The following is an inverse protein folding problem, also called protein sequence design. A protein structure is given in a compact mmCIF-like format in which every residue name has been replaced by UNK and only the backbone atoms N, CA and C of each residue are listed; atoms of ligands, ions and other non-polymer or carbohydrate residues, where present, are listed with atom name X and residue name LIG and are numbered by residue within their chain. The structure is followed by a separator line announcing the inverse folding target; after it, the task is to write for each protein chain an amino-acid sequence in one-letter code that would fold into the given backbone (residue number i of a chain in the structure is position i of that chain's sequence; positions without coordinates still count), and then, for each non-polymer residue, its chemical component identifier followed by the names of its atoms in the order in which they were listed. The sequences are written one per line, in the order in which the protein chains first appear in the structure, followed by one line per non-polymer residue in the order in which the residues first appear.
data_IF_015276694417
#
_entry.id   IF_015276694417
#
_cell.length_a   1.000
_cell.length_b   1.000
_cell.length_c   1.000
_cell.angle_alpha   90.00
_cell.angle_beta   90.00
_cell.angle_gamma   90.00
#
_symmetry.space_group_name_H-M   'P 1'
#
loop_
_entity.id
_entity.type
_entity.pdbx_description
1 polymer ?
#
# COMPACT_ATOMS: atom_id res chain seq x y z
N UNK A 1 -39.11 46.39 1.80
CA UNK A 1 -39.61 45.19 1.51
C UNK A 1 -38.76 44.02 1.67
N UNK A 2 -39.28 43.40 2.63
CA UNK A 2 -38.61 42.03 3.46
C UNK A 2 -38.17 40.84 2.50
N UNK A 3 -37.48 40.27 2.07
CA UNK A 3 -37.97 39.04 1.79
C UNK A 3 -37.55 37.80 2.57
N UNK A 4 -38.49 36.81 3.01
CA UNK A 4 -38.37 35.56 3.80
C UNK A 4 -37.02 34.74 3.24
N UNK A 5 -36.23 34.14 3.14
CA UNK A 5 -35.56 33.09 2.97
C UNK A 5 -36.01 31.83 3.51
N UNK A 6 -36.65 30.97 2.97
CA UNK A 6 -36.64 29.52 3.33
C UNK A 6 -36.07 28.29 2.50
N UNK A 7 -35.63 27.88 4.06
CA UNK A 7 -34.68 26.81 4.30
C UNK A 7 -35.18 25.69 4.05
N UNK A 8 -34.54 24.77 2.80
CA UNK A 8 -35.25 23.28 2.52
C UNK A 8 -34.14 22.58 3.79
N UNK A 9 -34.69 21.82 3.89
CA UNK A 9 -34.70 20.41 5.18
C UNK A 9 -34.76 19.30 4.54
N UNK A 10 -33.82 18.28 5.10
CA UNK A 10 -33.50 17.20 4.40
C UNK A 10 -33.67 16.59 5.61
N UNK A 11 -35.10 15.31 5.84
CA UNK A 11 -35.14 14.55 6.51
C UNK A 11 -34.77 12.97 6.76
N UNK A 12 -33.80 12.52 7.66
CA UNK A 12 -33.70 11.22 7.54
C UNK A 12 -33.51 10.43 8.59
N UNK A 13 -34.32 9.42 8.57
CA UNK A 13 -34.42 8.08 10.49
C UNK A 13 -32.69 7.47 10.64
N UNK A 14 -32.57 7.46 11.60
CA UNK A 14 -32.07 6.99 11.70
C UNK A 14 -31.83 5.78 12.84
N UNK A 15 -30.69 4.50 13.12
CA UNK A 15 -30.71 3.13 13.35
C UNK A 15 -31.73 2.96 14.33
N UNK A 16 -32.28 3.72 14.91
CA UNK A 16 -32.98 3.56 16.09
C UNK A 16 -34.38 4.13 15.91
N UNK A 17 -34.65 4.70 14.85
CA UNK A 17 -35.83 5.16 14.15
C UNK A 17 -36.20 6.24 14.28
N UNK A 18 -35.11 7.16 15.00
CA UNK A 18 -35.62 9.09 15.65
C UNK A 18 -35.03 9.78 13.78
N UNK A 19 -36.09 10.51 13.92
CA UNK A 19 -35.95 11.19 12.87
C UNK A 19 -34.55 12.49 13.10
N UNK A 20 -33.69 12.41 12.16
CA UNK A 20 -32.85 13.97 12.03
C UNK A 20 -33.16 14.69 11.40
N UNK A 21 -33.34 15.86 11.27
CA UNK A 21 -33.50 17.07 10.05
C UNK A 21 -32.20 17.97 10.20
N UNK A 22 -31.86 18.24 8.89
CA UNK A 22 -30.47 19.11 8.86
C UNK A 22 -30.68 19.76 7.58
N UNK A 23 -30.28 21.16 7.57
CA UNK A 23 -30.04 22.10 6.25
C UNK A 23 -29.85 20.99 4.87
N UNK A 24 -30.44 21.10 3.55
CA UNK A 24 -30.17 20.56 2.52
C UNK A 24 -28.68 20.95 2.76
N UNK A 25 -27.99 19.83 2.38
CA UNK A 25 -26.69 20.09 2.05
C UNK A 25 -26.00 19.02 0.28
N UNK A 26 -25.54 19.73 -0.65
CA UNK A 26 -25.01 19.20 -1.67
C UNK A 26 -24.87 17.82 -1.25
N UNK A 27 -25.41 16.95 -2.60
CA UNK A 27 -25.54 15.15 -2.17
C UNK A 27 -24.14 14.41 -2.49
N UNK A 28 -22.77 15.08 -2.88
CA UNK A 28 -22.11 14.67 -2.85
C UNK A 28 -21.34 14.29 -1.06
N UNK A 29 -21.78 15.30 -0.33
CA UNK A 29 -21.08 15.45 0.98
C UNK A 29 -22.08 14.22 1.97
N UNK A 30 -23.46 14.03 1.41
CA UNK A 30 -24.06 12.84 2.09
C UNK A 30 -23.35 11.53 1.58
N UNK A 31 -22.93 11.38 0.55
CA UNK A 31 -22.63 9.79 -0.21
C UNK A 31 -20.96 9.66 0.74
N UNK A 32 -20.47 11.00 0.62
CA UNK A 32 -18.79 10.86 1.99
C UNK A 32 -19.33 10.64 2.92
N UNK A 33 -20.54 10.67 3.52
CA UNK A 33 -20.46 10.86 5.30
C UNK A 33 -21.07 9.22 5.09
N UNK A 34 -22.35 8.80 4.44
CA UNK A 34 -22.44 7.70 4.49
C UNK A 34 -21.81 6.70 4.17
N UNK A 35 -20.64 6.42 2.89
CA UNK A 35 -19.33 5.65 2.84
C UNK A 35 -18.56 5.97 3.44
N UNK A 36 -18.19 6.91 4.66
CA UNK A 36 -17.46 6.58 5.89
C UNK A 36 -18.23 5.93 6.97
N UNK A 37 -19.33 6.15 7.10
CA UNK A 37 -20.36 5.47 8.23
C UNK A 37 -20.45 3.66 7.80
N UNK A 38 -20.30 3.49 6.87
CA UNK A 38 -20.51 2.16 5.99
C UNK A 38 -19.00 1.55 6.07
N UNK A 39 -18.17 1.72 5.61
CA UNK A 39 -16.96 1.88 6.11
C UNK A 39 -16.16 1.13 7.08
N UNK A 40 -16.99 1.96 8.43
CA UNK A 40 -16.39 2.24 9.69
C UNK A 40 -17.01 0.58 10.01
N UNK A 41 -18.47 0.58 9.34
CA UNK A 41 -19.59 0.23 10.53
C UNK A 41 -18.70 -1.42 10.21
N UNK A 42 -18.76 -1.97 8.59
CA UNK A 42 -18.33 -2.66 7.57
C UNK A 42 -17.40 -3.42 8.75
N UNK A 43 -15.97 -2.06 8.75
CA UNK A 43 -14.72 -2.67 9.37
C UNK A 43 -14.86 -3.36 10.77
N UNK A 44 -15.71 -2.66 11.57
CA UNK A 44 -16.51 -3.15 13.07
C UNK A 44 -16.83 -4.40 13.15
N UNK A 45 -18.24 -4.95 11.86
CA UNK A 45 -18.37 -6.15 12.20
C UNK A 45 -17.57 -7.22 11.30
N UNK A 46 -16.76 -6.89 10.55
CA UNK A 46 -16.12 -7.85 9.99
C UNK A 46 -14.99 -8.60 11.19
N UNK A 47 -14.29 -7.22 11.65
CA UNK A 47 -13.29 -7.18 12.56
C UNK A 47 -13.34 -7.92 13.95
N UNK A 48 -15.36 -7.90 14.57
CA UNK A 48 -15.53 -8.35 15.55
C UNK A 48 -16.25 -10.01 15.53
N UNK A 49 -16.51 -10.48 14.14
CA UNK A 49 -17.01 -11.61 13.72
C UNK A 49 -16.30 -12.28 13.70
N UNK A 50 -14.79 -12.04 13.31
CA UNK A 50 -13.77 -12.75 12.72
C UNK A 50 -12.83 -13.09 13.79
N UNK A 51 -12.97 -12.26 14.98
CA UNK A 51 -11.90 -12.54 16.16
C UNK A 51 -12.94 -13.49 17.09
N UNK A 52 -13.83 -13.10 16.97
CA UNK A 52 -14.80 -14.34 17.87
C UNK A 52 -14.84 -15.72 17.24
N UNK A 53 -14.92 -15.89 16.10
CA UNK A 53 -14.93 -17.05 15.25
C UNK A 53 -13.32 -17.62 15.47
N UNK A 54 -12.00 -16.76 15.35
CA UNK A 54 -11.11 -17.17 15.40
C UNK A 54 -10.53 -17.36 17.54
N UNK A 55 -11.43 -17.10 17.84
CA UNK A 55 -11.78 -17.00 20.05
C UNK A 55 -11.79 -18.27 19.84
N UNK A 56 -13.40 -18.92 19.06
CA UNK A 56 -14.32 -19.76 19.43
C UNK A 56 -12.69 -21.15 18.87
N UNK A 57 -12.52 -21.06 17.59
CA UNK A 57 -11.76 -22.22 17.01
C UNK A 57 -9.97 -21.98 17.33
N UNK A 58 -9.86 -20.97 18.49
CA UNK A 58 -8.19 -21.04 18.90
C UNK A 58 -8.10 -22.59 19.24
N UNK A 59 -6.44 -23.05 19.09
CA UNK A 59 -5.81 -24.57 19.27
C UNK A 59 -5.93 -24.77 20.33
N UNK A 60 -6.49 -23.79 21.35
CA UNK A 60 -6.54 -24.55 22.63
C UNK A 60 -7.77 -25.07 22.99
N UNK A 61 -8.82 -25.28 22.21
CA UNK A 61 -10.11 -26.46 22.00
C UNK A 61 -9.72 -27.20 21.26
N UNK A 62 -8.43 -27.71 20.30
CA UNK A 62 -8.97 -28.63 19.16
C UNK A 62 -7.92 -29.38 19.70
N UNK A 63 -6.98 -29.29 20.52
CA UNK A 63 -5.80 -30.07 20.62
C UNK A 63 -5.58 -30.43 22.56
N UNK A 64 -6.56 -30.89 22.99
CA UNK A 64 -6.91 -30.73 24.49
C UNK A 64 -5.94 -31.78 25.41
N UNK A 65 -4.58 -31.64 24.79
CA UNK A 65 -3.46 -32.13 25.39
C UNK A 65 -2.58 -31.29 25.43
N UNK A 66 -1.86 -30.60 27.06
CA UNK A 66 -0.83 -29.91 27.12
C UNK A 66 0.60 -30.13 26.60
N UNK A 67 0.35 -31.76 26.40
CA UNK A 67 2.12 -31.77 25.69
C UNK A 67 2.13 -31.88 24.28
N UNK A 68 1.60 -32.26 23.32
CA UNK A 68 1.17 -32.26 22.29
C UNK A 68 0.81 -30.55 21.68
N UNK A 69 0.45 -29.56 22.46
CA UNK A 69 0.52 -28.24 22.56
C UNK A 69 1.95 -27.43 22.57
N UNK A 70 2.81 -28.07 23.29
CA UNK A 70 4.02 -27.35 23.80
C UNK A 70 5.39 -28.09 22.37
N UNK A 71 5.08 -29.41 22.19
CA UNK A 71 5.30 -30.01 20.75
C UNK A 71 5.23 -29.31 19.92
N UNK A 72 4.06 -29.06 19.34
CA UNK A 72 3.22 -28.27 18.04
C UNK A 72 4.08 -26.66 18.14
N UNK A 73 3.79 -25.85 19.55
CA UNK A 73 3.73 -24.37 19.26
C UNK A 73 5.83 -24.54 18.96
N UNK A 74 6.38 -25.66 20.09
CA UNK A 74 7.82 -25.77 19.48
C UNK A 74 8.01 -25.32 18.36
N UNK A 75 7.27 -26.61 17.15
CA UNK A 75 7.56 -27.01 15.79
C UNK A 75 7.11 -25.85 14.98
N UNK A 76 6.16 -25.41 15.37
CA UNK A 76 5.88 -23.93 14.39
C UNK A 76 6.88 -22.69 14.90
N UNK A 77 7.48 -22.81 16.04
CA UNK A 77 8.93 -21.79 16.31
C UNK A 77 9.67 -22.01 15.41
N UNK A 78 9.90 -23.18 15.31
CA UNK A 78 11.40 -23.64 14.62
C UNK A 78 10.84 -23.14 13.28
N UNK A 79 9.54 -23.91 12.54
CA UNK A 79 9.32 -23.44 11.36
C UNK A 79 9.76 -22.10 10.75
N UNK A 80 8.92 -21.13 11.61
CA UNK A 80 9.29 -19.89 11.42
C UNK A 80 10.20 -19.20 11.44
N UNK A 81 10.99 -19.39 12.47
CA UNK A 81 12.52 -19.28 12.26
C UNK A 81 13.53 -19.58 10.94
N UNK A 82 13.07 -20.38 10.51
CA UNK A 82 14.02 -21.18 9.50
C UNK A 82 13.25 -19.95 8.43
N UNK A 83 11.84 -20.27 8.10
CA UNK A 83 11.14 -19.17 7.00
C UNK A 83 11.87 -17.65 7.20
N UNK A 84 11.85 -17.43 8.63
CA UNK A 84 12.36 -15.41 8.38
C UNK A 84 13.80 -15.71 8.21
N UNK A 85 14.54 -16.61 8.82
CA UNK A 85 15.95 -16.76 8.30
C UNK A 85 16.47 -16.58 6.62
N UNK A 86 15.25 -17.81 5.92
CA UNK A 86 15.40 -17.58 4.60
C UNK A 86 15.20 -16.14 3.67
N UNK A 87 13.98 -15.65 4.86
CA UNK A 87 13.48 -14.00 4.03
C UNK A 87 14.80 -12.77 4.14
N UNK A 88 15.83 -12.94 5.90
CA UNK A 88 15.87 -12.08 5.77
C UNK A 88 17.33 -12.25 5.14
N UNK A 89 17.76 -13.70 5.14
CA UNK A 89 18.93 -13.85 3.85
C UNK A 89 18.46 -13.04 2.25
N UNK A 90 17.50 -13.12 2.08
CA UNK A 90 16.81 -12.80 0.71
C UNK A 90 17.16 -11.01 0.64
N UNK A 91 16.53 -10.56 1.69
CA UNK A 91 16.78 -8.79 1.98
C UNK A 91 17.97 -8.62 2.19
N UNK A 92 18.88 -9.16 2.84
CA UNK A 92 20.50 -8.90 3.07
C UNK A 92 21.11 -8.98 1.56
N UNK A 93 20.50 -9.87 0.95
CA UNK A 93 21.04 -10.06 -0.87
C UNK A 93 20.66 -8.68 -1.57
N UNK A 94 19.21 -8.70 -1.68
CA UNK A 94 19.01 -7.26 -2.15
C UNK A 94 19.40 -6.42 -1.95
N UNK A 95 19.79 -6.04 -0.39
CA UNK A 95 20.64 -4.89 -0.08
C UNK A 95 22.19 -4.63 -0.41
N UNK A 96 23.05 -5.57 -0.46
CA UNK A 96 24.22 -5.84 -1.05
C UNK A 96 23.91 -5.08 -2.40
N UNK A 97 23.02 -5.78 -2.87
CA UNK A 97 22.81 -5.35 -4.77
C UNK A 97 22.65 -4.34 -5.01
N UNK A 98 21.70 -3.80 -4.09
CA UNK A 98 21.27 -2.12 -4.59
C UNK A 98 22.42 -1.43 -3.56
N UNK A 99 23.79 -1.84 -3.23
CA UNK A 99 24.95 -1.20 -2.25
C UNK A 99 25.49 -1.31 -3.66
N UNK A 100 26.33 -2.47 -4.13
CA UNK A 100 27.06 -2.97 -5.01
C UNK A 100 27.10 -2.38 -6.40
N UNK A 101 26.18 -2.06 -6.78
CA UNK A 101 25.44 -1.35 -7.89
C UNK A 101 24.70 0.03 -8.17
N UNK A 102 25.40 0.69 -7.04
CA UNK A 102 24.63 2.48 -6.77
C UNK A 102 23.55 2.55 -7.02
N UNK A 103 22.33 1.50 -6.89
CA UNK A 103 21.07 1.64 -7.31
C UNK A 103 20.30 2.36 -6.12
N UNK A 104 21.38 3.24 -5.07
CA UNK A 104 20.11 3.74 -4.48
C UNK A 104 19.06 4.97 -4.76
N UNK A 105 19.25 5.41 -5.93
CA UNK A 105 18.27 6.15 -6.76
C UNK A 105 17.72 5.27 -8.06
N UNK A 106 16.46 4.78 -8.54
CA UNK A 106 15.97 4.10 -9.46
C UNK A 106 15.23 5.38 -9.95
N UNK A 107 15.14 5.13 -11.06
CA UNK A 107 14.06 5.94 -12.19
C UNK A 107 12.72 5.37 -12.10
N UNK A 108 11.85 6.71 -11.75
CA UNK A 108 10.92 5.82 -12.52
C UNK A 108 9.85 6.66 -13.53
N UNK A 109 8.81 6.37 -14.29
CA UNK A 109 8.36 6.82 -15.41
C UNK A 109 7.77 8.44 -14.95
N UNK A 110 7.86 8.97 -16.50
CA UNK A 110 7.00 10.09 -16.35
C UNK A 110 5.90 10.15 -16.33
N UNK A 111 5.07 11.16 -15.67
CA UNK A 111 3.85 11.46 -15.06
C UNK A 111 3.19 12.17 -15.77
N UNK A 112 2.56 11.46 -16.89
CA UNK A 112 1.57 12.74 -17.66
C UNK A 112 -0.09 12.31 -17.34
N UNK A 113 -1.04 13.30 -16.59
CA UNK A 113 -2.57 13.05 -16.44
C UNK A 113 -3.38 14.19 -16.75
N UNK A 114 -4.66 14.18 -17.55
CA UNK A 114 -5.18 15.85 -17.98
C UNK A 114 -6.53 15.19 -17.74
N UNK A 115 -7.56 16.32 -16.74
CA UNK A 115 -8.22 16.30 -15.92
C UNK A 115 -9.25 17.31 -16.99
N UNK A 116 -10.94 17.04 -16.62
CA UNK A 116 -11.27 18.13 -17.37
C UNK A 116 -12.39 18.62 -15.97
N UNK A 117 -13.38 19.81 -15.94
CA UNK A 117 -14.44 20.07 -15.22
C UNK A 117 -15.27 21.30 -15.86
N UNK A 118 -16.47 21.02 -15.86
CA UNK A 118 -17.56 21.38 -16.05
C UNK A 118 -17.54 22.90 -15.02
N UNK A 119 -17.80 23.94 -15.37
CA UNK A 119 -17.88 25.04 -14.57
C UNK A 119 -18.84 25.95 -15.60
N UNK A 120 -19.95 26.75 -15.22
CA UNK A 120 -20.80 27.44 -15.51
C UNK A 120 -20.95 27.00 -17.16
N UNK A 121 -21.76 26.29 -17.78
CA UNK A 121 -21.10 25.74 -19.07
C UNK A 121 -20.31 25.31 -19.47
N UNK A 122 -19.29 25.86 -19.37
CA UNK A 122 -17.47 25.95 -19.94
C UNK A 122 -17.05 24.49 -19.06
N UNK A 123 -16.30 23.65 -20.26
CA UNK A 123 -15.78 22.54 -20.07
C UNK A 123 -14.15 23.48 -20.00
N UNK A 124 -13.81 22.84 -18.47
CA UNK A 124 -12.04 23.10 -18.49
C UNK A 124 -11.33 22.66 -18.47
N UNK A 125 -10.12 22.65 -19.18
CA UNK A 125 -9.11 21.56 -19.04
C UNK A 125 -8.01 21.64 -18.44
N UNK A 126 -7.32 20.76 -17.85
CA UNK A 126 -6.05 21.17 -17.47
C UNK A 126 -4.94 19.69 -17.58
N UNK A 127 -3.59 19.75 -16.95
CA UNK A 127 -3.23 18.92 -17.48
C UNK A 127 -1.84 19.17 -15.93
N UNK A 128 -1.49 17.62 -15.94
CA UNK A 128 -0.18 17.75 -14.63
C UNK A 128 1.14 17.04 -15.67
N UNK A 129 2.07 17.14 -15.83
CA UNK A 129 3.11 16.58 -15.85
C UNK A 129 3.92 15.92 -14.38
N UNK A 130 4.98 15.05 -14.50
CA UNK A 130 6.04 15.43 -13.63
C UNK A 130 6.56 14.30 -14.22
N UNK A 131 8.21 14.85 -14.58
CA UNK A 131 9.39 14.41 -15.56
C UNK A 131 10.34 13.74 -14.39
N UNK A 132 11.11 13.21 -14.94
CA UNK A 132 12.54 12.28 -14.01
C UNK A 132 12.34 11.90 -12.54
N UNK A 133 11.24 11.62 -12.63
CA UNK A 133 10.77 10.49 -11.83
C UNK A 133 11.91 9.46 -10.90
N UNK A 134 12.13 9.56 -9.46
CA UNK A 134 12.91 9.12 -9.00
C UNK A 134 12.30 8.21 -7.68
N UNK A 135 12.77 6.89 -7.12
CA UNK A 135 12.55 6.36 -6.11
C UNK A 135 14.02 6.46 -5.14
N UNK A 136 13.71 6.51 -3.75
CA UNK A 136 15.22 5.85 -3.02
C UNK A 136 15.22 4.97 -1.94
N UNK A 137 15.99 4.62 -1.14
CA UNK A 137 15.97 4.19 0.16
C UNK A 137 15.57 2.48 -0.28
N UNK A 138 15.77 1.94 -1.73
CA UNK A 138 15.28 0.78 -1.59
C UNK A 138 15.64 -0.56 -0.54
N UNK A 139 17.33 -0.22 -0.54
CA UNK A 139 18.12 -1.08 0.30
C UNK A 139 17.39 -1.47 1.60
N UNK A 140 16.38 -0.26 2.03
CA UNK A 140 15.49 -0.51 3.45
C UNK A 140 14.69 -1.61 3.60
N UNK A 141 14.82 -2.60 2.30
CA UNK A 141 14.09 -3.50 2.56
C UNK A 141 14.09 -4.09 4.01
N UNK A 142 12.56 -4.68 4.41
CA UNK A 142 13.44 -5.55 5.84
C UNK A 142 11.48 -5.89 6.39
N UNK A 143 11.81 -7.29 6.84
CA UNK A 143 10.40 -7.85 7.59
C UNK A 143 9.61 -7.09 8.15
N UNK A 144 8.63 -7.28 8.28
CA UNK A 144 7.65 -6.13 9.27
C UNK A 144 6.73 -7.10 9.97
N UNK A 145 6.74 -8.57 9.80
CA UNK A 145 6.35 -9.53 10.82
C UNK A 145 7.07 -11.01 10.66
N UNK A 146 6.42 -11.98 11.40
CA UNK A 146 7.14 -12.86 11.32
C UNK A 146 6.39 -13.78 9.44
N UNK A 147 7.21 -14.35 9.06
CA UNK A 147 7.13 -15.29 8.08
C UNK A 147 6.40 -16.49 7.90
N UNK A 148 5.45 -16.69 6.69
CA UNK A 148 4.53 -18.06 7.22
C UNK A 148 5.24 -18.72 6.09
N UNK A 149 5.14 -20.29 6.13
CA UNK A 149 5.60 -21.45 5.46
C UNK A 149 4.29 -22.22 5.39
N UNK A 150 3.56 -22.86 3.53
CA UNK A 150 2.80 -23.35 3.88
C UNK A 150 3.32 -24.82 2.53
N UNK A 151 3.48 -26.20 3.10
CA UNK A 151 4.11 -27.48 2.17
C UNK A 151 2.51 -27.22 1.23
N UNK A 152 2.55 -27.38 -0.57
CA UNK A 152 1.55 -27.74 -0.95
C UNK A 152 2.12 -29.09 -1.46
N UNK A 153 1.44 -30.20 -1.02
CA UNK A 153 1.49 -31.35 -1.00
C UNK A 153 0.77 -32.00 -2.82
N UNK A 154 0.25 -31.07 -3.34
CA UNK A 154 -0.05 -30.98 -4.51
C UNK A 154 1.51 -31.19 -5.59
N UNK A 155 1.45 -30.30 -5.42
CA UNK A 155 3.10 -29.66 -6.10
C UNK A 155 4.53 -30.18 -5.46
N UNK A 156 4.16 -30.82 -4.49
CA UNK A 156 5.53 -30.97 -3.43
C UNK A 156 6.46 -29.50 -3.40
N UNK A 157 6.26 -28.35 -3.41
CA UNK A 157 6.48 -27.18 -3.80
C UNK A 157 6.19 -26.58 -2.20
N UNK A 158 7.34 -25.88 -1.33
CA UNK A 158 6.63 -24.93 -0.59
C UNK A 158 6.65 -23.46 -0.48
N UNK A 159 5.85 -22.54 0.00
CA UNK A 159 5.18 -21.37 -0.56
C UNK A 159 6.16 -20.64 1.02
N UNK A 160 6.84 -19.36 1.07
CA UNK A 160 7.28 -18.95 2.05
C UNK A 160 6.26 -17.50 1.47
N UNK A 161 5.65 -17.14 2.89
CA UNK A 161 5.13 -15.75 2.48
C UNK A 161 4.95 -15.04 3.69
N UNK A 162 4.91 -13.47 3.55
CA UNK A 162 4.65 -12.58 4.49
C UNK A 162 4.65 -10.99 4.25
N UNK A 163 4.74 -10.24 5.03
CA UNK A 163 4.38 -9.02 5.08
C UNK A 163 6.22 -8.38 5.18
N UNK A 164 6.74 -7.39 4.04
CA UNK A 164 7.81 -7.29 4.06
C UNK A 164 7.67 -5.57 4.18
N UNK A 165 8.50 -4.73 4.11
CA UNK A 165 8.62 -3.30 4.17
C UNK A 165 9.51 -2.47 4.04
N UNK A 166 9.82 -1.42 3.42
CA UNK A 166 10.54 -0.30 3.49
C UNK A 166 10.85 0.65 4.95
N UNK A 167 11.94 0.70 5.05
CA UNK A 167 11.92 1.12 6.72
C UNK A 167 11.91 2.63 6.08
N UNK A 168 12.26 3.10 5.08
CA UNK A 168 12.35 4.49 4.82
C UNK A 168 12.16 4.75 2.88
N UNK A 169 11.11 5.17 2.78
CA UNK A 169 10.88 4.86 1.15
C UNK A 169 10.49 6.79 0.51
N UNK A 170 10.99 7.18 -0.19
CA UNK A 170 10.72 8.46 -0.79
C UNK A 170 11.16 8.58 -2.30
N UNK A 171 10.13 9.32 -2.70
CA UNK A 171 9.82 8.94 -4.19
C UNK A 171 10.06 10.79 -4.10
N UNK A 172 10.71 11.30 -5.87
CA UNK A 172 10.76 12.82 -6.09
C UNK A 172 10.73 12.71 -7.92
N UNK A 173 9.86 13.70 -7.95
CA UNK A 173 10.47 14.36 -9.28
C UNK A 173 11.08 15.28 -9.71
N UNK A 174 12.28 15.62 -10.44
CA UNK A 174 12.90 17.05 -10.39
C UNK A 174 12.13 18.01 -11.26
N UNK A 175 11.19 17.55 -12.15
CA UNK A 175 10.39 18.72 -12.51
C UNK A 175 8.80 18.39 -12.40
N UNK A 176 7.84 18.98 -11.88
CA UNK A 176 6.10 19.49 -12.13
C UNK A 176 5.46 20.08 -12.79
N UNK A 177 4.57 20.02 -13.30
CA UNK A 177 3.84 20.97 -14.04
C UNK A 177 2.32 20.36 -13.83
N UNK A 178 1.41 21.83 -13.16
CA UNK A 178 0.13 21.59 -13.74
C UNK A 178 -0.55 23.08 -14.06
N UNK A 179 -0.96 22.78 -15.33
CA UNK A 179 -1.53 23.38 -16.22
C UNK A 179 -2.99 23.47 -16.12
N UNK A 180 -3.66 24.66 -15.89
CA UNK A 180 -5.02 24.97 -16.20
C UNK A 180 -5.44 25.82 -17.58
N UNK A 181 -6.04 25.66 -18.95
CA UNK A 181 -5.82 26.82 -19.97
C UNK A 181 -4.55 27.14 -20.27
N UNK A 182 -3.28 26.49 -20.21
CA UNK A 182 -1.53 27.10 -20.08
C UNK A 182 -1.25 27.44 -19.32
N UNK A 183 -2.06 28.02 -17.96
CA UNK A 183 -1.22 28.73 -17.26
C UNK A 183 -1.33 27.72 -15.56
N UNK A 184 -0.32 27.85 -15.09
CA UNK A 184 -0.20 27.22 -14.03
C UNK A 184 1.16 27.30 -13.16
N UNK A 185 1.24 26.66 -12.39
CA UNK A 185 2.54 26.32 -11.43
C UNK A 185 3.69 25.33 -12.03
N UNK A 186 4.49 25.62 -11.86
CA UNK A 186 5.91 24.31 -12.23
C UNK A 186 7.12 24.27 -10.75
N UNK A 187 7.40 23.34 -10.58
CA UNK A 187 8.82 23.08 -9.54
C UNK A 187 8.97 21.50 -9.32
N UNK A 188 9.46 21.19 -8.37
CA UNK A 188 10.40 19.81 -7.74
C UNK A 188 8.86 19.35 -7.04
N UNK A 189 8.81 17.93 -6.77
CA UNK A 189 7.81 17.30 -6.04
C UNK A 189 8.92 16.21 -5.47
N UNK A 190 8.41 16.06 -4.06
CA UNK A 190 8.64 14.75 -3.28
C UNK A 190 7.79 14.17 -2.23
N UNK A 191 7.86 12.97 -2.23
CA UNK A 191 7.58 12.28 -1.10
C UNK A 191 7.85 11.54 -0.27
N UNK A 192 7.61 11.53 0.79
CA UNK A 192 8.24 10.71 2.07
C UNK A 192 7.15 9.72 2.38
N UNK A 193 7.24 8.52 2.52
CA UNK A 193 6.45 7.61 2.86
C UNK A 193 6.76 7.03 4.51
N UNK A 194 5.72 7.44 5.50
CA UNK A 194 6.13 7.23 6.77
C UNK A 194 5.87 5.48 6.64
N UNK A 195 4.87 4.79 6.91
CA UNK A 195 4.48 3.70 6.33
C UNK A 195 3.95 2.80 5.87
N UNK A 196 4.56 1.71 5.07
CA UNK A 196 4.91 0.98 3.83
C UNK A 196 4.37 -0.64 4.42
N UNK A 197 3.57 -1.43 3.60
CA UNK A 197 3.78 -2.85 3.60
C UNK A 197 3.83 -3.24 2.31
N UNK A 198 4.56 -4.25 1.88
CA UNK A 198 4.58 -5.36 0.64
C UNK A 198 4.24 -6.49 1.02
N UNK A 199 3.42 -7.42 0.58
CA UNK A 199 3.16 -8.72 0.54
C UNK A 199 4.23 -9.21 -0.45
N UNK A 200 4.75 -10.51 0.12
CA UNK A 200 5.44 -11.48 -0.56
C UNK A 200 5.31 -12.80 -0.89
N UNK A 201 5.10 -13.11 -1.98
CA UNK A 201 5.02 -14.81 -1.62
C UNK A 201 5.84 -15.52 -2.72
N UNK A 202 6.60 -16.48 -2.27
CA UNK A 202 7.73 -17.00 -2.74
C UNK A 202 7.51 -18.60 -2.90
N UNK A 203 7.49 -19.10 -4.25
CA UNK A 203 7.66 -20.85 -4.10
C UNK A 203 9.05 -21.41 -4.75
N UNK A 204 8.86 -22.10 -3.74
CA UNK A 204 9.93 -23.24 -3.83
C UNK A 204 9.54 -24.64 -4.09
N UNK A 205 10.99 -25.47 -5.24
CA UNK A 205 10.57 -26.59 -5.66
C UNK A 205 11.42 -27.12 -5.10
N UNK A 206 11.31 -28.17 -4.54
CA UNK A 206 12.05 -29.00 -3.55
C UNK A 206 12.52 -29.83 -4.41
N UNK A 207 13.81 -30.32 -4.78
CA UNK A 207 14.33 -31.23 -5.75
C UNK A 207 16.07 -31.55 -5.34
N UNK A 208 16.70 -31.97 -6.38
CA UNK A 208 18.13 -32.38 -6.25
C UNK A 208 18.75 -30.72 -6.78
N UNK A 209 17.76 -29.92 -7.78
CA UNK A 209 17.98 -28.94 -8.17
C UNK A 209 17.07 -27.46 -8.34
N UNK A 210 16.89 -27.01 -6.18
CA UNK A 210 16.02 -26.50 -6.47
C UNK A 210 15.75 -25.03 -7.01
N UNK A 211 14.10 -24.97 -7.36
CA UNK A 211 13.62 -23.94 -8.11
C UNK A 211 12.78 -22.89 -7.55
N UNK A 212 13.65 -21.47 -7.06
CA UNK A 212 12.52 -20.54 -6.55
C UNK A 212 11.79 -19.46 -7.54
N UNK A 213 10.75 -19.53 -7.34
CA UNK A 213 9.89 -18.09 -8.23
C UNK A 213 9.27 -17.42 -7.16
N UNK A 214 9.26 -15.80 -7.59
CA UNK A 214 8.19 -14.78 -7.38
C UNK A 214 6.86 -15.47 -7.36
N UNK A 215 5.97 -15.38 -6.65
CA UNK A 215 4.49 -15.57 -7.04
C UNK A 215 3.56 -14.86 -7.08
N UNK A 216 4.16 -13.88 -5.72
CA UNK A 216 2.90 -13.13 -5.99
C UNK A 216 3.79 -11.74 -4.89
N UNK A 217 4.08 -10.60 -5.28
CA UNK A 217 4.37 -9.33 -5.07
C UNK A 217 4.14 -7.87 -5.14
N UNK A 218 3.62 -7.33 -4.12
CA UNK A 218 2.73 -5.93 -4.48
C UNK A 218 2.79 -5.39 -2.91
N UNK A 219 2.25 -4.10 -3.19
CA UNK A 219 2.31 -3.00 -2.20
C UNK A 219 1.22 -3.56 -1.56
N UNK A 220 0.83 -3.96 -0.34
CA UNK A 220 -0.55 -3.95 0.44
C UNK A 220 -0.78 -2.14 0.80
N UNK A 221 -0.22 -1.96 1.29
CA UNK A 221 -0.58 -0.61 1.91
C UNK A 221 0.69 0.79 1.69
N UNK A 222 0.71 2.10 1.79
CA UNK A 222 1.49 2.91 1.99
C UNK A 222 0.59 4.59 2.70
N UNK A 223 1.08 4.68 3.68
CA UNK A 223 0.32 5.63 4.79
C UNK A 223 1.46 6.62 5.13
N UNK A 224 0.98 7.79 5.96
CA UNK A 224 1.53 9.12 6.46
C UNK A 224 2.56 9.42 5.73
N UNK A 225 2.36 9.27 3.92
CA UNK A 225 2.79 10.19 2.99
C UNK A 225 2.89 11.88 3.04
N UNK A 226 4.17 12.21 3.27
CA UNK A 226 4.15 13.63 3.33
C UNK A 226 4.60 13.93 2.13
N UNK A 227 4.13 15.11 1.29
CA UNK A 227 4.40 15.66 0.38
C UNK A 227 5.15 16.94 0.30
N UNK A 228 6.50 17.40 -0.54
CA UNK A 228 7.49 18.49 -0.48
C UNK A 228 6.73 19.11 -1.75
N UNK A 229 6.16 20.08 -1.98
CA UNK A 229 6.16 20.58 -3.41
C UNK A 229 6.71 22.23 -3.15
N UNK A 230 8.09 21.77 -4.70
CA UNK A 230 8.69 23.02 -4.91
C UNK A 230 7.98 23.81 -5.43
N UNK A 231 7.94 25.39 -5.95
CA UNK A 231 7.47 26.16 -7.19
C UNK A 231 6.49 26.75 -7.29
N UNK A 232 5.32 26.95 -6.14
CA UNK A 232 4.18 27.11 -5.94
C UNK A 232 3.88 28.82 -5.90
N UNK A 233 4.88 29.25 -5.79
CA UNK A 233 4.93 30.95 -6.00
C UNK A 233 4.03 31.60 -4.94
N UNK A 234 3.19 32.28 -5.50
CA UNK A 234 2.34 33.57 -4.65
C UNK A 234 0.81 32.82 -4.71
N UNK A 235 0.40 31.79 -5.11
CA UNK A 235 -0.58 30.47 -5.41
C UNK A 235 -1.02 29.71 -4.10
N UNK A 236 -0.80 30.16 -3.33
CA UNK A 236 -1.38 28.97 -2.09
C UNK A 236 -2.63 28.80 -1.69
N UNK A 237 -3.59 29.11 -2.45
CA UNK A 237 -5.18 28.36 -3.06
C UNK A 237 -5.13 27.37 -4.39
N UNK A 238 -3.84 27.34 -4.62
CA UNK A 238 -3.85 26.27 -5.59
C UNK A 238 -3.07 24.38 -4.77
N UNK A 239 -2.40 25.09 -3.36
CA UNK A 239 -1.79 24.02 -2.99
C UNK A 239 -2.24 22.89 -2.48
N UNK A 240 -3.52 22.92 -2.04
CA UNK A 240 -4.45 21.72 -1.57
C UNK A 240 -5.10 21.40 -2.78
N UNK A 241 -5.56 21.72 -3.94
CA UNK A 241 -5.75 20.95 -5.22
C UNK A 241 -4.62 20.62 -6.15
N UNK A 242 -3.56 20.98 -6.16
CA UNK A 242 -2.56 20.31 -6.03
C UNK A 242 -1.93 18.67 -5.43
N UNK A 243 -1.97 19.02 -4.11
CA UNK A 243 -1.60 18.11 -3.09
C UNK A 243 -2.97 17.54 -3.22
N UNK A 244 -3.98 17.01 -3.41
CA UNK A 244 -5.15 16.20 -3.61
C UNK A 244 -4.84 15.59 -4.27
N UNK A 245 -4.55 15.98 -6.04
CA UNK A 245 -4.32 15.51 -6.73
C UNK A 245 -2.73 14.41 -7.08
N UNK A 246 -1.90 14.74 -6.51
CA UNK A 246 -0.78 14.22 -5.70
C UNK A 246 -1.13 12.84 -5.30
N UNK A 247 -1.37 13.06 -4.27
CA UNK A 247 -2.25 11.89 -3.27
C UNK A 247 -2.83 10.70 -4.04
N UNK A 248 -3.53 11.39 -4.89
CA UNK A 248 -4.64 10.17 -5.68
C UNK A 248 -3.79 10.17 -6.79
N UNK A 249 -3.10 10.44 -7.54
CA UNK A 249 -2.19 9.90 -8.47
C UNK A 249 -1.27 9.15 -7.89
N UNK A 250 -0.60 9.31 -6.68
CA UNK A 250 0.53 8.35 -5.86
C UNK A 250 -0.12 7.34 -5.71
N UNK A 251 -1.30 7.50 -5.50
CA UNK A 251 -2.22 5.89 -4.59
C UNK A 251 -2.69 5.00 -6.33
N UNK A 252 -2.71 5.41 -7.46
CA UNK A 252 -2.95 4.97 -8.52
C UNK A 252 -1.93 4.87 -9.81
N UNK A 253 -0.82 5.19 -9.81
CA UNK A 253 -0.35 5.46 -10.84
C UNK A 253 1.52 5.08 -10.30
N UNK A 254 1.76 5.58 -8.94
CA UNK A 254 3.15 5.49 -8.60
C UNK A 254 2.97 4.08 -7.89
N UNK A 255 2.19 3.39 -7.13
CA UNK A 255 2.15 2.55 -6.61
C UNK A 255 2.41 1.77 -7.94
N UNK A 256 1.80 1.30 -8.67
CA UNK A 256 1.69 0.25 -9.65
C UNK A 256 3.18 0.22 -10.16
N UNK A 257 3.95 1.04 -10.63
CA UNK A 257 5.37 1.59 -11.00
C UNK A 257 6.22 0.84 -9.79
N UNK A 258 5.89 1.50 -8.61
CA UNK A 258 7.02 0.78 -7.88
C UNK A 258 6.90 -0.31 -7.40
N UNK A 259 5.34 -1.30 -7.53
CA UNK A 259 5.46 -2.70 -7.54
C UNK A 259 6.39 -3.54 -8.88
N UNK A 260 5.76 -3.24 -9.97
CA UNK A 260 6.84 -3.45 -11.08
C UNK A 260 8.28 -3.25 -11.03
N UNK A 261 8.99 -2.22 -10.60
CA UNK A 261 10.34 -1.91 -9.97
C UNK A 261 10.73 -2.92 -8.87
N UNK A 262 9.79 -3.36 -7.89
CA UNK A 262 10.52 -4.00 -6.75
C UNK A 262 10.39 -5.53 -6.73
N UNK A 263 9.19 -6.15 -7.82
CA UNK A 263 9.31 -7.19 -8.69
C UNK A 263 10.67 -7.36 -9.46
N UNK A 264 10.87 -6.50 -10.62
CA UNK A 264 12.42 -7.00 -10.62
C UNK A 264 13.57 -7.36 -10.13
N UNK A 265 13.27 -6.41 -9.05
CA UNK A 265 15.05 -6.47 -8.32
C UNK A 265 15.12 -7.82 -7.29
N UNK A 266 13.57 -8.15 -6.63
CA UNK A 266 13.23 -9.05 -6.14
C UNK A 266 13.74 -10.94 -7.10
N UNK A 267 12.81 -10.43 -8.06
CA UNK A 267 12.90 -11.67 -8.70
C UNK A 267 14.79 -11.89 -9.40
N UNK A 268 15.59 -11.08 -9.37
CA UNK A 268 16.79 -10.77 -10.27
C UNK A 268 17.72 -11.35 -8.81
N UNK A 269 17.25 -11.46 -7.33
CA UNK A 269 17.98 -12.04 -6.33
C UNK A 269 17.70 -13.44 -5.89
N UNK A 270 16.28 -14.12 -6.31
CA UNK A 270 16.32 -15.73 -6.28
C UNK A 270 16.96 -16.06 -5.82
N UNK A 271 17.81 -16.25 -6.96
CA UNK A 271 18.83 -17.17 -7.31
C UNK A 271 19.88 -17.08 -6.64
N UNK A 272 20.43 -15.72 -6.16
CA UNK A 272 21.45 -16.25 -5.35
C UNK A 272 21.21 -16.43 -3.97
N UNK A 273 20.10 -16.54 -3.18
CA UNK A 273 19.76 -17.46 -2.16
C UNK A 273 20.29 -19.04 -2.08
N UNK A 274 21.01 -19.14 -1.24
CA UNK A 274 20.94 -20.58 -1.22
C UNK A 274 20.04 -21.74 -0.59
N UNK A 275 18.94 -21.83 -1.10
CA UNK A 275 17.82 -22.90 -0.55
C UNK A 275 18.04 -23.91 0.53
N UNK A 276 19.42 -24.73 0.13
CA UNK A 276 19.45 -26.17 0.42
C UNK A 276 19.91 -25.43 1.89
N UNK A 277 20.65 -24.82 2.41
CA UNK A 277 20.91 -23.71 3.73
C UNK A 277 19.76 -24.22 4.59
N UNK A 278 18.69 -24.09 4.21
CA UNK A 278 17.28 -24.00 4.82
C UNK A 278 16.57 -24.69 4.81
N UNK A 279 16.29 -25.37 3.58
CA UNK A 279 15.43 -26.81 3.31
C UNK A 279 15.75 -27.89 3.03
N UNK A 280 17.24 -27.82 3.50
CA UNK A 280 17.71 -29.09 2.59
C UNK A 280 17.98 -30.04 4.19
#
# INVERSE_FOLDING_TARGET
MRRKSETLMTRFADVDGNFITTPYQNGDQIAEKLNRQLKYLLNQILKTNFDQVLSELSIDRLIGDSRLRTDYNEHVKQVRAVANSYVDELLSTVHDYVEVNHYEEISIPTIDAGFSKKILFITWHGEFKAENGHVRNLATLQRTADISMEYDEASGGLYVFGSIGLSELQLGYDNWSAKFMNVGPSGSLSAKVGQNSIFLKVGIIISASPTISLQDLHIEYAKDIKLEVGGLGILDFLVSTVATWVVGMFNSQIVGELDGVLNSYIVSMLSNVDVGKYFG
#
